data_IF_391940067664
#
_entry.id   IF_391940067664
#
_cell.length_a   1.000
_cell.length_b   1.000
_cell.length_c   1.000
_cell.angle_alpha   90.00
_cell.angle_beta   90.00
_cell.angle_gamma   90.00
#
_symmetry.space_group_name_H-M   'P 1'
#
loop_
_entity.id
_entity.type
_entity.pdbx_description
1 polymer ?
#
# COMPACT_ATOMS: atom_id res chain seq x y z
N UNK A 1 12.85 -5.91 7.82
CA UNK A 1 11.89 -6.64 7.65
C UNK A 1 10.95 -6.15 6.73
N UNK A 2 9.76 -6.78 6.35
CA UNK A 2 8.74 -6.89 5.37
C UNK A 2 8.04 -7.25 5.40
N UNK A 3 6.66 -6.45 5.00
CA UNK A 3 5.51 -7.10 5.49
C UNK A 3 4.39 -6.91 4.61
N UNK A 4 3.92 -7.86 4.13
CA UNK A 4 2.80 -7.72 2.42
C UNK A 4 1.80 -7.75 2.75
N UNK A 5 0.66 -7.37 2.51
CA UNK A 5 -0.44 -7.56 3.09
C UNK A 5 -1.40 -7.28 1.33
N UNK A 6 -2.56 -8.63 1.07
CA UNK A 6 -3.05 -7.96 0.31
C UNK A 6 -4.55 -8.46 0.83
N UNK A 7 -5.70 -7.46 0.37
CA UNK A 7 -6.99 -6.74 0.87
C UNK A 7 -7.80 -6.65 -0.25
N UNK A 8 -9.28 -6.96 -0.16
CA UNK A 8 -10.06 -6.65 -0.86
C UNK A 8 -10.64 -5.27 -1.24
N UNK A 9 -10.48 -4.56 0.47
CA UNK A 9 -10.97 -3.37 0.26
C UNK A 9 -9.57 -2.48 0.87
N UNK A 10 -9.77 -0.96 0.60
CA UNK A 10 -8.85 -0.73 1.39
C UNK A 10 -8.27 -0.28 2.96
N UNK A 11 -7.37 -1.06 3.11
CA UNK A 11 -6.93 -1.07 4.85
C UNK A 11 -5.84 0.08 5.23
N UNK A 12 -5.71 0.95 4.30
CA UNK A 12 -4.56 1.97 4.68
C UNK A 12 -5.53 3.22 6.08
N UNK A 13 -6.19 3.54 5.88
CA UNK A 13 -7.20 4.28 6.87
C UNK A 13 -7.05 3.25 8.40
N UNK A 14 -7.00 2.23 8.52
CA UNK A 14 -7.31 1.50 9.68
C UNK A 14 -5.25 1.47 10.22
N UNK A 15 -5.10 1.00 9.07
CA UNK A 15 -3.40 0.46 9.41
C UNK A 15 -3.06 2.02 10.02
N UNK A 16 -3.01 3.32 9.51
CA UNK A 16 -2.82 4.16 9.37
C UNK A 16 -3.25 4.48 11.25
N UNK A 17 -4.34 4.66 11.55
CA UNK A 17 -5.11 4.61 13.14
C UNK A 17 -4.24 3.64 13.59
N UNK A 18 -4.12 2.05 13.60
CA UNK A 18 -3.68 1.13 14.55
C UNK A 18 -1.75 1.66 15.01
N UNK A 19 -1.26 2.50 13.71
CA UNK A 19 0.20 2.87 13.91
C UNK A 19 0.43 4.40 15.08
N UNK A 20 -0.60 5.11 15.08
CA UNK A 20 -0.50 6.24 15.42
C UNK A 20 -1.40 5.75 16.57
N UNK A 21 -2.40 5.03 17.08
CA UNK A 21 -3.01 4.81 18.34
C UNK A 21 -1.96 4.12 19.16
N UNK A 22 -0.75 3.43 18.82
CA UNK A 22 0.39 2.75 19.42
C UNK A 22 1.26 3.52 19.25
N UNK A 23 1.55 4.69 19.37
CA UNK A 23 2.58 5.78 19.44
C UNK A 23 3.50 5.75 18.43
N UNK A 24 3.44 5.07 17.18
CA UNK A 24 3.96 4.67 15.92
C UNK A 24 4.08 6.15 15.47
N UNK A 25 5.32 6.43 14.73
CA UNK A 25 5.39 7.57 14.24
C UNK A 25 5.08 7.25 12.26
N UNK A 26 4.05 7.34 11.84
CA UNK A 26 3.57 7.00 10.30
C UNK A 26 4.40 8.49 9.45
N UNK A 27 5.22 7.78 8.63
CA UNK A 27 6.18 8.97 8.15
C UNK A 27 5.29 9.00 6.59
N UNK A 28 4.70 7.79 5.91
CA UNK A 28 4.40 8.13 4.43
C UNK A 28 3.40 6.88 4.37
N UNK A 29 2.32 6.72 3.61
CA UNK A 29 1.49 6.19 2.91
C UNK A 29 1.65 6.41 1.36
N UNK A 30 1.78 5.57 0.65
CA UNK A 30 1.32 5.73 -0.92
C UNK A 30 0.09 5.08 -1.48
N UNK A 31 -0.47 5.39 -2.48
CA UNK A 31 -1.44 4.47 -2.94
C UNK A 31 -0.34 4.12 -5.02
N UNK A 32 -0.12 3.52 -4.40
CA UNK A 32 0.62 2.77 -6.30
C UNK A 32 -0.55 2.71 -6.86
N UNK A 33 -0.66 3.83 -7.31
CA UNK A 33 -0.79 3.82 -8.96
C UNK A 33 -0.03 3.01 -10.45
N UNK A 34 -0.60 2.03 -10.59
CA UNK A 34 0.41 1.66 -11.44
C UNK A 34 0.00 2.22 -12.82
N UNK A 35 1.11 3.06 -13.58
CA UNK A 35 1.66 3.65 -14.29
C UNK A 35 0.97 2.59 -15.48
N UNK A 36 0.37 3.23 -16.74
CA UNK A 36 -0.58 2.37 -17.83
C UNK A 36 0.80 1.23 -18.35
N UNK A 37 1.87 1.95 -18.53
CA UNK A 37 3.51 0.83 -19.10
C UNK A 37 3.87 0.17 -18.24
N UNK A 38 3.04 0.62 -16.73
CA UNK A 38 3.17 -1.08 -15.75
C UNK A 38 2.48 -1.93 -16.35
N UNK A 39 1.29 -1.68 -16.53
CA UNK A 39 0.55 -2.53 -17.27
C UNK A 39 0.68 -3.30 -18.39
N UNK A 40 1.41 -2.38 -18.97
CA UNK A 40 1.39 -3.11 -20.38
C UNK A 40 2.39 -3.93 -20.76
N UNK A 41 3.71 -3.41 -19.54
CA UNK A 41 4.83 -4.21 -19.81
C UNK A 41 4.13 -6.08 -18.62
N UNK A 42 3.79 -6.32 -18.67
CA UNK A 42 2.88 -7.52 -17.98
C UNK A 42 2.46 -8.47 -18.85
N UNK A 43 1.66 -7.51 -19.77
CA UNK A 43 1.14 -8.63 -20.82
C UNK A 43 1.67 -8.93 -22.21
N UNK A 44 2.83 -7.98 -22.48
CA UNK A 44 3.69 -8.17 -23.66
C UNK A 44 5.06 -9.08 -23.17
N UNK A 45 4.67 -10.12 -21.96
CA UNK A 45 5.59 -11.15 -21.96
C UNK A 45 5.54 -12.26 -22.71
#
# INVERSE_FOLDING_TARGET
DLLLITCVEDLRPQIAKAIVDNNGLLIQMKIQSYALEDIYMRYFK
#
